data_IF_350044085854
#
_entry.id   IF_350044085854
#
_cell.length_a   1.000
_cell.length_b   1.000
_cell.length_c   1.000
_cell.angle_alpha   90.00
_cell.angle_beta   90.00
_cell.angle_gamma   90.00
#
_symmetry.space_group_name_H-M   'P 1'
#
loop_
_entity.id
_entity.type
_entity.pdbx_description
1 polymer ?
#
# COMPACT_ATOMS: atom_id res chain seq x y z
N UNK A 1 0.79 -3.69 15.51
CA UNK A 1 2.30 -4.57 14.96
C UNK A 1 1.71 -6.03 13.80
N UNK A 2 0.68 -6.42 13.94
CA UNK A 2 0.21 -7.42 12.55
C UNK A 2 0.40 -6.89 11.17
N UNK A 3 -0.18 -6.28 11.48
CA UNK A 3 -0.17 -5.42 9.69
C UNK A 3 1.25 -4.88 9.27
N UNK A 4 1.93 -4.62 10.25
CA UNK A 4 3.59 -4.28 9.89
C UNK A 4 4.03 -5.54 9.17
N UNK A 5 4.08 -6.86 10.16
CA UNK A 5 4.32 -8.38 9.64
C UNK A 5 3.86 -8.49 8.54
N UNK A 6 2.45 -8.19 7.98
CA UNK A 6 2.07 -8.36 6.61
C UNK A 6 2.14 -7.83 5.67
N UNK A 7 2.49 -6.56 5.96
CA UNK A 7 3.38 -5.65 4.92
C UNK A 7 4.66 -5.95 4.31
N UNK A 8 5.68 -6.22 5.79
CA UNK A 8 6.80 -7.02 5.16
C UNK A 8 6.50 -8.35 4.21
N UNK A 9 5.55 -8.91 4.43
CA UNK A 9 5.27 -10.50 3.69
C UNK A 9 5.06 -10.29 2.51
N UNK A 10 3.95 -9.05 2.04
CA UNK A 10 3.52 -8.70 1.08
C UNK A 10 4.85 -7.96 0.37
N UNK A 11 5.86 -7.31 1.04
CA UNK A 11 6.91 -6.54 0.41
C UNK A 11 7.87 -7.55 -0.23
N UNK A 12 8.22 -8.60 0.72
CA UNK A 12 9.15 -9.70 0.52
C UNK A 12 8.50 -10.52 -0.86
N UNK A 13 7.02 -10.76 -0.82
CA UNK A 13 6.64 -11.68 -2.45
C UNK A 13 6.71 -10.96 -3.44
N UNK A 14 6.32 -10.01 -3.19
CA UNK A 14 6.59 -8.67 -4.38
C UNK A 14 7.93 -8.26 -4.76
N UNK A 15 9.02 -7.94 -4.02
CA UNK A 15 10.27 -8.42 -4.51
C UNK A 15 10.66 -9.44 -5.21
N UNK A 16 10.42 -10.56 -4.30
CA UNK A 16 10.80 -11.99 -4.83
C UNK A 16 10.17 -12.26 -6.42
N UNK A 17 8.95 -12.10 -6.73
CA UNK A 17 7.57 -12.90 -7.52
C UNK A 17 7.41 -11.46 -8.69
N UNK A 18 7.48 -9.92 -8.18
CA UNK A 18 6.68 -9.28 -8.58
C UNK A 18 5.63 -8.89 -8.48
N UNK A 19 4.66 -10.17 -7.92
CA UNK A 19 3.48 -10.52 -7.78
C UNK A 19 3.09 -10.30 -6.58
N UNK A 20 1.80 -9.53 -5.61
CA UNK A 20 1.75 -9.07 -4.17
C UNK A 20 0.66 -10.39 -4.49
N UNK A 21 0.71 -10.81 -2.94
CA UNK A 21 0.55 -12.59 -2.77
C UNK A 21 -1.14 -12.06 -2.18
N UNK A 22 -2.14 -12.79 -2.89
CA UNK A 22 -3.40 -12.74 -2.19
C UNK A 22 -3.63 -12.73 -0.76
N UNK A 23 -3.21 -14.04 -0.54
CA UNK A 23 -2.85 -13.88 1.00
C UNK A 23 -2.69 -12.93 1.93
N UNK A 24 -1.97 -12.09 1.66
CA UNK A 24 -1.37 -10.69 2.30
C UNK A 24 -2.75 -9.66 1.87
N UNK A 25 -2.99 -9.50 0.72
CA UNK A 25 -4.38 -8.91 0.48
C UNK A 25 -5.77 -9.09 1.93
N UNK A 26 -5.75 -10.49 1.50
CA UNK A 26 -6.61 -11.17 2.40
C UNK A 26 -6.50 -10.45 4.30
N UNK A 27 -5.27 -11.20 4.60
CA UNK A 27 -4.65 -10.86 5.71
C UNK A 27 -4.80 -8.99 6.45
N UNK A 28 -4.94 -8.65 5.20
CA UNK A 28 -4.81 -7.20 5.65
C UNK A 28 -6.31 -6.16 6.02
N UNK A 29 -6.84 -7.09 4.89
CA UNK A 29 -8.61 -6.61 5.43
C UNK A 29 -9.02 -7.22 6.05
N UNK A 30 -8.92 -8.53 6.86
CA UNK A 30 -8.95 -9.19 7.94
C UNK A 30 -8.66 -7.91 9.28
N UNK A 31 -7.62 -7.75 9.47
CA UNK A 31 -6.99 -7.03 10.32
C UNK A 31 -7.67 -5.85 10.33
N UNK A 32 -7.92 -5.03 9.12
CA UNK A 32 -8.43 -3.81 9.15
C UNK A 32 -10.23 -3.74 9.55
N UNK A 33 -10.98 -4.86 9.64
CA UNK A 33 -11.96 -4.81 10.78
C UNK A 33 -11.82 -4.83 12.30
N UNK A 34 -10.79 -4.76 12.55
CA UNK A 34 -10.38 -4.18 13.98
C UNK A 34 -9.38 -3.04 14.01
N UNK A 35 -8.94 -2.29 13.06
CA UNK A 35 -8.49 -1.32 12.85
C UNK A 35 -9.64 -0.04 13.95
N UNK A 36 -9.09 1.08 14.34
CA UNK A 36 -10.12 2.26 14.73
C UNK A 36 -10.21 3.23 13.89
N UNK A 37 -10.16 2.82 12.66
CA UNK A 37 -10.64 4.04 11.85
C UNK A 37 -11.86 3.76 12.01
N UNK A 38 -12.45 5.30 11.44
CA UNK A 38 -14.05 5.01 11.02
C UNK A 38 -14.51 4.16 10.30
N UNK A 39 -15.73 4.04 10.27
CA UNK A 39 -16.44 2.93 9.13
C UNK A 39 -16.97 3.34 7.81
N UNK A 40 -17.06 4.96 8.17
CA UNK A 40 -16.95 5.51 6.74
C UNK A 40 -16.16 5.83 6.17
N UNK A 41 -15.07 6.04 6.65
CA UNK A 41 -13.67 5.96 6.04
C UNK A 41 -13.01 5.03 5.31
N UNK A 42 -13.72 3.93 6.09
CA UNK A 42 -12.94 2.40 5.71
C UNK A 42 -13.52 2.11 4.38
N UNK A 43 -15.28 2.68 4.04
CA UNK A 43 -16.35 2.62 3.16
C UNK A 43 -15.52 3.95 1.99
N UNK A 44 -15.25 4.71 2.42
CA UNK A 44 -15.18 5.54 1.03
C UNK A 44 -13.29 5.26 0.50
N UNK A 45 -12.83 4.88 1.12
CA UNK A 45 -11.49 4.40 1.29
C UNK A 45 -11.29 3.15 0.34
N UNK A 46 -12.34 2.15 0.45
CA UNK A 46 -12.69 1.15 -0.76
C UNK A 46 -13.05 1.20 -1.95
N UNK A 47 -14.66 1.84 -1.68
CA UNK A 47 -15.00 2.99 -3.38
C UNK A 47 -14.03 3.93 -4.07
N UNK A 48 -13.59 4.66 -3.66
CA UNK A 48 -12.66 5.96 -3.94
C UNK A 48 -11.61 5.31 -4.82
N UNK A 49 -10.56 4.11 -3.97
CA UNK A 49 -9.52 3.75 -4.52
C UNK A 49 -9.89 2.47 -5.58
N UNK A 50 -11.10 1.68 -5.03
CA UNK A 50 -11.12 0.51 -6.23
C UNK A 50 -12.04 0.50 -7.16
N UNK A 51 -12.69 1.64 -7.57
CA UNK A 51 -13.60 2.03 -8.85
C UNK A 51 -12.81 2.42 -9.79
N UNK A 52 -12.05 3.96 -8.82
CA UNK A 52 -11.44 4.57 -10.37
C UNK A 52 -10.10 3.64 -10.49
N UNK A 53 -9.04 2.52 -9.91
CA UNK A 53 -8.53 1.32 -10.18
C UNK A 53 -9.07 0.76 -11.02
N UNK A 54 -10.00 0.61 -10.95
CA UNK A 54 -10.50 -0.67 -11.50
C UNK A 54 -10.85 0.14 -13.12
N UNK A 55 -11.75 0.54 -13.32
CA UNK A 55 -11.67 1.70 -15.04
C UNK A 55 -10.52 2.16 -15.44
N UNK A 56 -8.99 2.45 -14.77
CA UNK A 56 -8.06 2.51 -14.81
C UNK A 56 -6.98 1.36 -15.45
N UNK A 57 -7.88 -0.06 -15.06
CA UNK A 57 -6.72 -1.31 -15.19
C UNK A 57 -7.73 -1.56 -16.51
N UNK A 58 -9.00 -1.35 -17.01
CA UNK A 58 -9.44 -1.59 -17.99
C UNK A 58 -9.07 -0.69 -19.25
N UNK A 59 -8.67 0.33 -18.76
CA UNK A 59 -8.57 0.93 -19.66
C UNK A 59 -6.97 0.83 -20.13
N UNK A 60 -5.91 0.55 -18.87
CA UNK A 60 -4.47 1.20 -19.12
C UNK A 60 -4.14 -0.77 -19.21
N UNK A 61 -3.81 -1.66 -19.62
CA UNK A 61 -3.37 -3.10 -19.44
C UNK A 61 -2.32 -3.20 -18.25
N UNK A 62 -1.48 -1.74 -18.10
CA UNK A 62 -0.18 -1.86 -17.38
C UNK A 62 -0.66 -1.93 -15.82
N UNK A 63 -1.65 -2.11 -15.37
CA UNK A 63 -1.93 -1.79 -14.10
C UNK A 63 -2.69 -3.16 -14.08
N UNK A 64 -1.66 -3.83 -13.13
CA UNK A 64 -1.81 -5.04 -12.31
C UNK A 64 -3.17 -5.00 -10.97
N UNK A 65 -4.26 -5.83 -11.75
CA UNK A 65 -4.94 -5.36 -10.14
C UNK A 65 -4.84 -5.60 -9.31
N UNK A 66 -3.66 -6.99 -9.09
CA UNK A 66 -3.15 -6.58 -7.47
C UNK A 66 -2.70 -5.45 -6.87
N UNK A 67 -1.92 -4.77 -7.35
CA UNK A 67 -1.54 -2.92 -6.95
C UNK A 67 -3.22 -2.58 -6.79
N UNK A 68 -3.66 -2.40 -6.83
CA UNK A 68 -4.85 -1.65 -6.77
C UNK A 68 -5.47 -2.51 -5.63
N UNK A 69 -5.89 -4.01 -5.47
CA UNK A 69 -6.55 -4.29 -4.45
C UNK A 69 -5.51 -4.33 -3.09
N UNK A 70 -4.07 -4.31 -3.15
CA UNK A 70 -3.22 -4.07 -2.44
C UNK A 70 -3.89 -2.55 -1.62
N UNK A 71 -3.42 -1.35 -2.09
CA UNK A 71 -3.52 0.04 -1.90
C UNK A 71 -5.02 -0.30 -1.45
N UNK A 72 -6.22 -0.70 -1.94
CA UNK A 72 -7.26 -0.65 -1.33
C UNK A 72 -7.45 -1.21 0.28
N UNK A 73 -6.90 -2.39 0.33
CA UNK A 73 -6.63 -2.78 1.33
C UNK A 73 -6.22 -2.31 2.42
N UNK A 74 -4.72 -1.36 2.12
CA UNK A 74 -3.86 -0.76 2.71
C UNK A 74 -4.73 0.77 3.43
N UNK A 75 -5.47 1.29 2.37
CA UNK A 75 -6.12 2.48 2.59
C UNK A 75 -7.49 2.19 3.77
N UNK A 76 -8.14 0.80 3.34
CA UNK A 76 -8.97 0.41 4.79
C UNK A 76 -8.54 0.58 5.72
N UNK A 77 -7.22 0.02 6.12
CA UNK A 77 -6.67 -0.39 7.22
C UNK A 77 -6.33 1.04 7.77
N UNK A 78 -5.35 1.85 7.23
CA UNK A 78 -4.89 3.33 7.61
C UNK A 78 -6.05 4.76 7.50
N UNK A 79 -7.04 4.41 6.80
CA UNK A 79 -7.70 5.64 6.27
C UNK A 79 -6.76 6.07 5.08
N UNK A 80 -7.61 7.33 4.86
CA UNK A 80 -7.49 7.84 3.23
C UNK A 80 -6.03 8.99 3.90
N UNK A 81 -6.36 9.63 5.03
CA UNK A 81 -5.67 10.84 5.29
C UNK A 81 -3.83 9.90 5.28
N UNK A 82 -3.92 8.72 6.34
CA UNK A 82 -2.69 8.47 7.03
C UNK A 82 -1.74 7.60 5.52
N UNK A 83 -2.68 7.39 4.48
CA UNK A 83 -2.46 6.50 3.43
C UNK A 83 -1.84 7.60 2.48
N UNK A 84 -2.41 9.08 2.57
CA UNK A 84 -1.81 10.08 1.94
C UNK A 84 -0.55 10.12 2.25
N UNK A 85 -0.23 10.31 3.90
CA UNK A 85 0.88 10.57 4.04
C UNK A 85 2.03 9.81 4.07
N UNK A 86 1.91 8.45 4.68
CA UNK A 86 2.55 7.27 4.05
C UNK A 86 3.16 7.17 2.59
N UNK A 87 2.13 7.78 1.57
CA UNK A 87 2.19 7.58 0.08
C UNK A 87 3.52 8.64 -0.35
N UNK A 88 3.88 9.98 0.48
CA UNK A 88 4.63 10.80 0.40
C UNK A 88 5.87 10.52 0.20
N UNK A 89 6.43 9.39 1.56
CA UNK A 89 7.72 9.08 1.29
C UNK A 89 7.84 8.11 0.64
N UNK A 90 7.06 6.97 0.32
CA UNK A 90 7.24 5.87 -0.70
C UNK A 90 7.19 6.15 -1.96
N UNK A 91 6.68 7.82 -3.06
CA UNK A 91 6.90 8.25 -4.05
C UNK A 91 8.17 8.35 -4.36
N UNK A 92 8.92 8.94 -3.19
CA UNK A 92 10.37 9.62 -3.61
C UNK A 92 11.46 8.29 -3.58
N UNK A 93 11.03 7.24 -2.55
CA UNK A 93 11.52 5.74 -2.72
C UNK A 93 11.39 5.28 -3.97
N UNK A 94 10.25 5.48 -4.65
CA UNK A 94 9.81 4.86 -5.91
C UNK A 94 10.88 5.23 -6.90
N UNK A 95 10.93 6.80 -7.14
CA UNK A 95 12.01 7.59 -7.73
C UNK A 95 12.82 7.26 -7.93
N UNK A 96 13.92 7.36 -6.83
CA UNK A 96 15.18 7.12 -6.20
C UNK A 96 15.27 5.49 -6.88
N UNK A 97 14.56 4.40 -6.11
CA UNK A 97 14.54 2.81 -6.96
C UNK A 97 14.55 2.89 -8.49
N UNK A 98 13.81 3.74 -9.00
CA UNK A 98 13.56 3.37 -10.35
C UNK A 98 14.50 4.04 -10.88
N UNK A 99 15.49 5.33 -10.64
CA UNK A 99 16.92 6.18 -10.83
C UNK A 99 17.72 4.60 -10.97
N UNK A 100 17.90 4.51 -10.33
CA UNK A 100 18.93 3.56 -9.77
C UNK A 100 18.87 1.98 -10.18
N UNK A 101 17.58 1.48 -10.54
CA UNK A 101 17.37 0.24 -11.20
C UNK A 101 17.62 0.50 -12.68
N UNK A 102 17.36 1.63 -13.26
CA UNK A 102 16.52 1.79 -14.53
C UNK A 102 15.49 0.69 -15.16
N UNK A 103 14.98 0.41 -14.06
CA UNK A 103 13.90 -0.29 -14.67
C UNK A 103 12.59 0.25 -14.58
N UNK A 104 11.57 -0.20 -15.71
CA UNK A 104 9.99 0.49 -16.19
C UNK A 104 9.10 0.26 -14.67
N UNK A 105 8.84 -1.13 -13.57
CA UNK A 105 8.62 -1.22 -13.22
C UNK A 105 8.69 -1.40 -11.79
N UNK A 106 8.26 -0.87 -10.83
CA UNK A 106 9.09 -0.79 -9.37
C UNK A 106 8.00 -1.78 -8.76
N UNK A 107 8.41 -2.81 -7.62
CA UNK A 107 7.57 -3.16 -6.74
C UNK A 107 6.94 -2.40 -5.91
N UNK A 108 5.67 -2.12 -6.15
CA UNK A 108 4.56 -1.40 -5.54
C UNK A 108 5.00 -1.64 -3.40
N UNK A 109 4.38 -3.20 -3.41
CA UNK A 109 4.54 -2.95 -1.79
C UNK A 109 5.89 -3.34 -0.99
N UNK A 110 7.26 -3.22 -1.58
CA UNK A 110 7.88 -3.30 -1.24
C UNK A 110 8.57 -1.50 -0.96
N UNK A 111 8.32 -0.86 -1.76
CA UNK A 111 8.37 0.40 -1.69
C UNK A 111 7.79 1.15 -0.53
N UNK A 112 6.32 0.91 -1.11
CA UNK A 112 5.04 1.38 0.44
C UNK A 112 6.19 0.85 1.62
N UNK A 113 6.62 -0.20 1.66
CA UNK A 113 6.68 -0.56 3.29
C UNK A 113 7.88 -0.06 3.92
N UNK A 114 8.84 0.21 2.90
CA UNK A 114 9.77 1.49 3.00
C UNK A 114 9.40 2.87 3.80
N UNK A 115 8.46 3.25 2.74
CA UNK A 115 7.85 4.44 2.77
C UNK A 115 6.90 4.40 4.25
N UNK A 116 6.17 3.35 4.40
CA UNK A 116 5.07 3.10 6.11
C UNK A 116 6.35 3.20 7.15
N UNK A 117 7.49 2.80 7.20
CA UNK A 117 8.32 2.70 8.13
C UNK A 117 9.27 3.57 8.33
N UNK A 118 9.63 4.92 7.50
CA UNK A 118 9.84 5.86 7.32
C UNK A 118 8.73 6.80 8.21
N UNK A 119 7.39 6.85 7.77
CA UNK A 119 6.44 7.09 8.22
C UNK A 119 6.21 7.49 10.17
N UNK A 120 5.98 6.21 10.01
CA UNK A 120 6.12 5.42 11.23
C UNK A 120 7.57 6.14 12.63
N UNK A 121 8.45 5.90 11.75
CA UNK A 121 10.03 6.73 12.66
C UNK A 121 9.30 8.05 12.70
N UNK A 122 9.09 8.78 11.63
CA UNK A 122 8.84 10.41 11.69
C UNK A 122 7.46 10.83 12.57
N UNK A 123 6.12 10.01 12.52
CA UNK A 123 5.45 10.37 13.82
C UNK A 123 5.94 9.99 15.49
N UNK A 124 6.57 9.10 15.41
CA UNK A 124 7.38 8.52 16.78
C UNK A 124 8.24 9.22 16.97
N UNK A 125 9.27 10.10 16.32
CA UNK A 125 9.99 11.50 16.29
C UNK A 125 9.36 12.45 16.81
N UNK A 126 7.96 13.13 16.07
CA UNK A 126 7.46 14.33 16.91
C UNK A 126 6.47 13.90 17.48
N UNK A 127 6.32 12.82 18.18
CA UNK A 127 5.00 12.41 19.62
C UNK A 127 5.70 11.74 20.22
N UNK A 128 7.07 12.41 20.78
CA UNK A 128 8.02 11.72 22.10
C UNK A 128 8.04 13.12 22.82
#
# INVERSE_FOLDING_TARGET
>A
MIFLLLLIYAAYTDYTRRQIANSAIIGICAVSFFSATPAVEKMMGLFLLTLPSFFVALKYERLKGGDVKFLAAVCVYLGIYNLALALIPATVTAVVYGYVRKEKSVPLAFVFCIGYIIFQAVIFLRGG
#
